data_IF_888870324224
#
_entry.id   IF_888870324224
#
_cell.length_a   1.000
_cell.length_b   1.000
_cell.length_c   1.000
_cell.angle_alpha   90.00
_cell.angle_beta   90.00
_cell.angle_gamma   90.00
#
_symmetry.space_group_name_H-M   'P 1'
#
loop_
_entity.id
_entity.type
_entity.pdbx_description
1 polymer ?
#
# COMPACT_ATOMS: atom_id res chain seq x y z
N UNK A 1 -26.51 13.24 -29.82
CA UNK A 1 -26.63 12.30 -29.15
C UNK A 1 -25.33 11.16 -29.09
N UNK A 2 -24.63 11.44 -27.72
CA UNK A 2 -23.37 9.95 -27.78
C UNK A 2 -24.10 8.89 -27.19
N UNK A 3 -23.25 7.19 -27.91
CA UNK A 3 -23.64 6.45 -27.63
C UNK A 3 -22.64 5.86 -26.17
N UNK A 4 -21.84 6.87 -25.99
CA UNK A 4 -21.52 6.16 -24.35
C UNK A 4 -20.48 7.18 -23.95
N UNK A 5 -20.51 7.45 -22.27
CA UNK A 5 -20.38 8.70 -21.03
C UNK A 5 -19.33 7.33 -20.54
N UNK A 6 -17.64 7.92 -20.37
CA UNK A 6 -16.98 6.99 -19.58
C UNK A 6 -16.32 8.57 -18.08
N UNK A 7 -16.52 8.34 -17.07
CA UNK A 7 -16.15 9.36 -16.06
C UNK A 7 -14.75 8.92 -15.60
N UNK A 8 -13.49 9.86 -15.55
CA UNK A 8 -12.09 9.67 -15.51
C UNK A 8 -12.11 11.25 -14.50
N UNK A 9 -12.38 10.96 -13.41
CA UNK A 9 -12.35 12.45 -12.44
C UNK A 9 -11.21 12.17 -11.49
N UNK A 10 -10.97 11.01 -11.31
CA UNK A 10 -10.02 9.85 -10.32
C UNK A 10 -10.82 9.14 -9.76
N UNK A 11 -9.97 8.55 -8.42
CA UNK A 11 -10.78 7.54 -7.47
C UNK A 11 -9.89 8.54 -5.97
N UNK A 12 -10.78 8.15 -5.12
CA UNK A 12 -10.87 8.65 -3.31
C UNK A 12 -10.63 6.85 -2.86
N UNK A 13 -9.16 7.01 -2.20
CA UNK A 13 -9.17 5.63 -1.32
C UNK A 13 -9.31 5.72 0.19
N UNK A 14 -10.42 5.22 0.75
CA UNK A 14 -11.28 4.94 1.70
C UNK A 14 -10.00 4.06 2.87
N UNK A 15 -9.04 5.53 3.74
CA UNK A 15 -7.87 4.72 3.90
C UNK A 15 -7.84 5.84 5.80
N UNK A 16 -8.90 5.98 5.80
CA UNK A 16 -9.40 7.32 7.20
C UNK A 16 -9.38 6.76 8.34
N UNK A 17 -9.54 5.58 7.79
CA UNK A 17 -9.59 4.59 9.49
C UNK A 17 -7.91 4.59 10.35
N UNK A 18 -6.96 4.44 8.86
CA UNK A 18 -5.26 4.18 9.29
C UNK A 18 -5.08 5.80 9.02
N UNK A 19 -5.25 6.79 9.40
CA UNK A 19 -4.64 8.59 9.27
C UNK A 19 -3.65 8.18 10.44
N UNK A 20 -2.34 8.87 10.39
CA UNK A 20 -2.15 8.92 11.48
C UNK A 20 -1.17 7.26 11.90
N UNK A 21 -1.41 6.73 11.45
CA UNK A 21 -0.96 4.79 11.57
C UNK A 21 0.12 4.51 10.91
N UNK A 22 -0.36 4.94 9.23
CA UNK A 22 0.59 4.43 8.21
C UNK A 22 0.60 5.82 7.30
N UNK A 23 1.97 5.78 6.26
CA UNK A 23 2.29 6.98 5.57
C UNK A 23 1.36 6.64 4.54
N UNK A 24 0.31 7.81 3.90
CA UNK A 24 -0.24 8.10 2.99
C UNK A 24 0.39 9.18 2.15
N UNK A 25 0.28 9.30 0.90
CA UNK A 25 0.71 10.51 0.00
C UNK A 25 -0.41 11.42 0.42
N UNK A 26 -0.30 12.62 -0.54
CA UNK A 26 -1.25 13.45 -0.16
C UNK A 26 -2.42 13.05 -1.16
N UNK A 27 -2.38 12.51 -1.99
CA UNK A 27 -3.68 12.00 -2.38
C UNK A 27 -4.50 11.28 -1.49
N UNK A 28 -3.77 10.60 -0.34
CA UNK A 28 -4.75 10.15 0.41
C UNK A 28 -4.34 8.03 0.38
N UNK A 29 -3.60 8.17 -0.95
CA UNK A 29 -3.19 6.73 -0.88
C UNK A 29 -2.04 5.97 -0.12
N UNK A 30 -2.53 4.57 0.21
CA UNK A 30 -1.64 4.35 1.73
C UNK A 30 0.00 3.49 0.56
N UNK A 31 1.21 3.96 1.45
CA UNK A 31 2.61 4.01 0.65
C UNK A 31 3.23 2.36 0.95
N UNK A 32 3.57 1.69 -0.08
CA UNK A 32 3.59 0.29 0.67
C UNK A 32 4.83 -0.09 0.27
N UNK A 33 5.82 -0.60 0.43
CA UNK A 33 7.41 -1.25 -0.21
C UNK A 33 8.25 -0.40 -0.39
N UNK A 34 8.55 -0.02 -1.73
CA UNK A 34 9.55 0.42 -2.79
C UNK A 34 8.69 1.88 -3.05
N UNK A 35 7.58 1.75 -2.84
CA UNK A 35 6.93 3.52 -2.94
C UNK A 35 6.74 4.53 -1.38
N UNK A 36 7.55 3.53 -0.21
CA UNK A 36 7.85 4.01 1.34
C UNK A 36 9.04 5.21 0.76
N UNK A 37 9.07 6.47 1.64
CA UNK A 37 10.16 7.21 1.66
C UNK A 37 11.68 6.41 1.79
N UNK A 38 12.36 6.75 1.11
CA UNK A 38 13.72 5.93 1.70
C UNK A 38 14.72 7.40 2.23
N UNK A 39 15.15 6.45 3.69
CA UNK A 39 15.46 7.13 4.65
C UNK A 39 17.03 6.89 4.01
N UNK A 40 17.68 8.40 4.27
CA UNK A 40 19.40 8.31 4.90
C UNK A 40 19.26 7.55 5.91
N UNK A 41 20.09 6.09 5.68
CA UNK A 41 20.57 5.66 7.06
C UNK A 41 20.83 6.46 8.03
N UNK A 42 19.55 6.25 9.26
CA UNK A 42 19.35 6.42 10.36
C UNK A 42 18.52 8.33 10.50
N UNK A 43 17.57 8.55 9.60
CA UNK A 43 16.38 9.15 9.94
C UNK A 43 15.12 8.50 10.31
N UNK A 44 14.46 8.40 11.17
CA UNK A 44 13.06 7.72 12.13
C UNK A 44 12.11 6.51 11.00
N UNK A 45 12.49 6.11 10.08
CA UNK A 45 12.42 5.32 8.98
C UNK A 45 12.97 4.09 9.00
N UNK A 46 11.37 3.33 8.73
CA UNK A 46 11.77 1.50 8.45
C UNK A 46 12.57 1.27 9.62
N UNK A 47 11.80 0.54 10.60
CA UNK A 47 12.84 -0.15 11.85
C UNK A 47 13.59 -1.33 12.16
N UNK A 48 13.03 -2.05 10.40
CA UNK A 48 13.75 -3.29 10.65
C UNK A 48 15.06 -3.48 9.76
N UNK A 49 15.94 -4.53 9.99
CA UNK A 49 17.22 -4.47 9.22
C UNK A 49 16.54 -4.99 7.96
N UNK A 50 15.99 -5.92 7.22
CA UNK A 50 15.29 -5.58 5.73
C UNK A 50 14.69 -4.15 5.63
N UNK A 51 14.47 -4.72 4.32
CA UNK A 51 13.34 -3.93 3.24
C UNK A 51 12.40 -3.97 3.74
N UNK A 52 11.06 -3.35 3.54
CA UNK A 52 9.57 -3.61 3.26
C UNK A 52 9.23 -4.64 2.48
N UNK A 53 7.84 -5.69 3.18
CA UNK A 53 7.84 -5.85 1.49
C UNK A 53 7.06 -5.34 1.20
N UNK A 54 6.82 -5.92 -0.44
CA UNK A 54 6.04 -5.01 -1.45
C UNK A 54 4.71 -4.95 -1.31
N UNK A 55 4.06 -5.38 -0.45
CA UNK A 55 2.74 -4.71 0.15
C UNK A 55 2.64 -4.24 1.54
N UNK A 56 3.96 -4.60 2.31
CA UNK A 56 3.99 -3.69 3.76
C UNK A 56 3.95 -2.03 3.82
N UNK A 57 3.17 -1.26 4.76
CA UNK A 57 3.36 -0.13 4.89
C UNK A 57 4.02 0.65 5.52
N UNK A 58 4.30 1.40 5.90
CA UNK A 58 5.78 2.42 6.97
C UNK A 58 5.63 1.73 7.77
N UNK A 59 4.86 1.00 8.85
CA UNK A 59 4.56 -0.06 9.96
C UNK A 59 4.84 -1.30 9.33
N UNK A 60 5.76 -2.00 9.82
CA UNK A 60 6.12 -3.25 10.17
C UNK A 60 5.22 -4.49 10.29
N UNK A 61 5.05 -5.55 9.75
CA UNK A 61 3.72 -6.35 9.78
C UNK A 61 2.15 -5.59 9.54
N UNK A 62 1.90 -4.19 8.99
CA UNK A 62 0.67 -4.20 8.37
C UNK A 62 0.85 -4.00 7.07
N UNK A 63 -0.15 -4.48 6.16
CA UNK A 63 0.06 -4.85 4.81
C UNK A 63 -0.66 -3.67 4.15
N UNK A 64 -0.92 -3.61 2.69
CA UNK A 64 -2.05 -2.69 2.37
C UNK A 64 -1.91 -3.42 0.94
N UNK A 65 -3.29 -3.79 -0.14
CA UNK A 65 -3.72 -4.39 -0.76
C UNK A 65 -4.60 -4.30 -1.79
N UNK A 66 -4.61 -3.73 -3.16
CA UNK A 66 -5.56 -2.93 -4.30
C UNK A 66 -5.75 -1.97 -3.78
N UNK A 67 -6.70 -1.38 -4.66
CA UNK A 67 -7.07 0.33 -5.17
C UNK A 67 -6.60 1.14 -4.41
N UNK A 68 -6.24 0.35 -2.53
CA UNK A 68 -6.06 1.88 -1.26
C UNK A 68 -4.38 2.24 -1.51
N UNK A 69 -3.47 1.67 -2.06
CA UNK A 69 -2.49 1.95 -2.09
C UNK A 69 -1.76 2.57 -3.29
N UNK A 70 -0.98 3.38 -3.08
CA UNK A 70 0.30 3.92 -4.28
C UNK A 70 0.49 3.11 -5.13
N UNK A 71 0.28 3.52 -6.72
CA UNK A 71 0.72 2.28 -7.99
C UNK A 71 -0.36 1.61 -8.29
N UNK A 72 -1.27 1.24 -7.75
CA UNK A 72 -2.31 -0.32 -7.67
C UNK A 72 -2.62 0.04 -9.10
N UNK A 73 -3.39 -1.22 -9.22
CA UNK A 73 -3.25 -0.88 -11.48
C UNK A 73 -4.93 -0.79 -11.59
N UNK A 74 -5.71 -0.85 -10.04
CA UNK A 74 -7.09 -0.42 -10.36
C UNK A 74 -7.50 -1.37 -11.06
N UNK A 75 -7.66 -2.72 -10.65
CA UNK A 75 -8.56 -3.29 -11.42
C UNK A 75 -8.83 -4.90 -10.60
N UNK A 76 -9.99 -5.53 -10.45
CA UNK A 76 -10.33 -6.83 -9.43
C UNK A 76 -9.19 -7.70 -9.58
N UNK A 77 -9.02 -8.31 -10.46
CA UNK A 77 -7.85 -9.54 -10.81
C UNK A 77 -6.36 -8.76 -10.16
N UNK A 78 -5.91 -8.06 -10.05
CA UNK A 78 -4.84 -7.46 -9.46
C UNK A 78 -4.98 -7.04 -7.89
N UNK A 79 -6.41 -6.66 -7.55
CA UNK A 79 -6.25 -6.29 -5.78
C UNK A 79 -6.48 -7.98 -5.45
N UNK A 80 -7.35 -8.62 -6.28
CA UNK A 80 -7.28 -10.09 -5.75
C UNK A 80 -5.84 -10.66 -5.26
N UNK A 81 -5.23 -10.52 -6.64
CA UNK A 81 -3.69 -11.00 -6.52
C UNK A 81 -3.08 -10.43 -5.41
N UNK A 82 -3.32 -8.93 -5.25
CA UNK A 82 -2.63 -8.88 -4.38
C UNK A 82 -2.79 -9.11 -2.97
N UNK A 83 -4.10 -9.53 -2.39
CA UNK A 83 -4.52 -9.91 -1.50
C UNK A 83 -4.17 -11.39 -1.11
N UNK A 84 -3.93 -12.51 -2.06
CA UNK A 84 -3.46 -13.56 -1.85
C UNK A 84 -1.83 -13.16 -1.52
N UNK A 85 -1.15 -12.19 -2.41
CA UNK A 85 0.46 -12.15 -1.56
C UNK A 85 0.53 -11.05 -0.56
N UNK A 86 0.13 -10.46 0.17
CA UNK A 86 -0.28 -9.79 1.47
C UNK A 86 -0.22 -11.07 2.15
N UNK A 87 -0.99 -11.91 2.55
CA UNK A 87 -1.30 -12.86 3.40
C UNK A 87 0.21 -13.81 3.11
N UNK A 88 0.57 -14.00 2.34
CA UNK A 88 1.83 -14.70 2.19
C UNK A 88 3.07 -14.12 2.69
N UNK A 89 3.31 -12.64 2.60
CA UNK A 89 3.77 -11.69 3.12
C UNK A 89 3.88 -11.55 4.82
N UNK A 90 2.49 -11.52 4.75
CA UNK A 90 1.69 -11.83 6.71
C UNK A 90 2.50 -13.09 7.20
N UNK A 91 2.94 -13.86 6.70
CA UNK A 91 3.04 -15.37 7.37
C UNK A 91 4.76 -15.03 6.90
N UNK A 92 5.50 -14.51 6.43
CA UNK A 92 6.68 -14.34 6.67
C UNK A 92 7.04 -12.99 7.27
N UNK A 93 6.29 -12.43 7.87
CA UNK A 93 6.60 -11.32 8.78
C UNK A 93 6.65 -12.30 9.93
N UNK A 94 5.48 -12.88 10.58
CA UNK A 94 5.72 -13.12 11.59
C UNK A 94 6.58 -14.59 12.08
N UNK A 95 7.26 -14.78 10.59
CA UNK A 95 8.43 -15.72 11.13
C UNK A 95 9.32 -15.10 11.75
N UNK A 96 9.71 -13.91 12.03
CA UNK A 96 11.08 -12.39 11.89
C UNK A 96 10.17 -12.05 13.64
N UNK A 97 9.50 -12.32 13.98
CA UNK A 97 9.12 -11.57 15.70
C UNK A 97 9.15 -12.61 17.00
#
# INVERSE_FOLDING_TARGET
PAAALFIFIGAEPHTELVDGVVERNSAGFILTGSDLPKGNRGSKMWPLKRDPFLLETSVPGIFAAGDVRQGAVRRVASAVGEGAIAVSFVHQYLKTV
#
